data_IF_565078154906
#
_entry.id   IF_565078154906
#
_cell.length_a   1.000
_cell.length_b   1.000
_cell.length_c   1.000
_cell.angle_alpha   90.00
_cell.angle_beta   90.00
_cell.angle_gamma   90.00
#
_symmetry.space_group_name_H-M   'P 1'
#
loop_
_entity.id
_entity.type
_entity.pdbx_description
1 polymer ?
#
# COMPACT_ATOMS: atom_id res chain seq x y z
N UNK A 1 17.33 -16.90 59.49
CA UNK A 1 16.93 -16.14 59.05
C UNK A 1 17.37 -15.29 57.95
N UNK A 2 17.55 -15.22 56.40
CA UNK A 2 18.38 -15.24 55.66
C UNK A 2 17.79 -13.55 55.44
N UNK A 3 17.93 -12.45 55.06
CA UNK A 3 17.58 -11.27 54.84
C UNK A 3 17.01 -11.09 53.60
N UNK A 4 15.81 -10.45 53.39
CA UNK A 4 15.30 -10.30 52.34
C UNK A 4 16.41 -9.68 50.78
N UNK A 5 16.18 -10.67 49.85
CA UNK A 5 17.21 -9.98 48.53
C UNK A 5 16.94 -8.65 47.98
N UNK A 6 17.88 -7.94 48.46
CA UNK A 6 17.63 -6.52 48.07
C UNK A 6 18.16 -6.33 46.31
N UNK A 7 17.04 -6.09 45.76
CA UNK A 7 17.48 -6.07 44.08
C UNK A 7 18.15 -4.58 44.11
N UNK A 8 19.69 -5.52 43.49
CA UNK A 8 20.70 -4.40 43.10
C UNK A 8 20.23 -3.21 42.44
N UNK A 9 20.19 -1.63 42.92
CA UNK A 9 19.84 -0.52 42.33
C UNK A 9 20.27 -1.13 40.67
N UNK A 10 21.44 -1.40 40.26
CA UNK A 10 22.12 -1.51 38.81
C UNK A 10 21.24 -2.83 37.28
N UNK A 11 20.07 -3.50 38.61
CA UNK A 11 19.62 -4.52 37.93
C UNK A 11 18.51 -3.58 37.97
N UNK A 12 17.80 -2.76 38.27
CA UNK A 12 16.71 -1.99 38.16
C UNK A 12 16.88 -0.90 37.38
N UNK A 13 17.63 -0.55 37.01
CA UNK A 13 18.49 0.75 36.34
C UNK A 13 18.31 0.03 34.77
N UNK A 14 19.03 -1.78 34.69
CA UNK A 14 19.28 -1.96 33.57
C UNK A 14 17.75 -2.05 33.03
N UNK A 15 16.31 -2.73 34.13
CA UNK A 15 15.26 -3.69 33.48
C UNK A 15 14.60 -1.92 32.97
N UNK A 16 15.38 -0.61 33.40
CA UNK A 16 14.52 0.70 32.89
C UNK A 16 14.79 1.30 31.93
N UNK A 17 16.09 1.08 31.27
CA UNK A 17 16.61 1.39 30.20
C UNK A 17 16.05 0.33 28.65
N UNK A 18 15.85 -0.98 29.51
CA UNK A 18 15.42 -1.85 28.38
C UNK A 18 13.95 -1.28 28.07
N UNK A 19 12.99 -0.72 28.59
CA UNK A 19 11.42 -0.71 29.05
C UNK A 19 11.93 0.64 27.57
N UNK A 20 12.76 1.49 28.09
CA UNK A 20 12.37 2.82 27.45
C UNK A 20 12.96 2.39 26.03
N UNK A 21 13.99 1.67 25.70
CA UNK A 21 14.43 1.05 24.70
C UNK A 21 13.66 0.45 23.97
N UNK A 22 12.36 -0.34 24.16
CA UNK A 22 11.00 -0.72 23.89
C UNK A 22 9.83 0.17 23.54
N UNK A 23 10.11 0.90 24.09
CA UNK A 23 8.78 2.26 23.51
C UNK A 23 9.66 2.83 22.27
N UNK A 24 10.91 2.95 21.84
CA UNK A 24 11.55 3.37 20.74
C UNK A 24 11.37 2.83 19.49
N UNK A 25 11.28 1.09 19.92
CA UNK A 25 10.67 0.46 18.45
C UNK A 25 9.61 1.36 17.34
N UNK A 26 10.40 1.27 16.19
CA UNK A 26 9.38 2.06 15.10
C UNK A 26 8.69 0.93 14.90
N UNK A 27 7.45 1.52 15.16
CA UNK A 27 6.34 0.92 14.63
C UNK A 27 6.06 0.64 13.02
N UNK A 28 6.32 -0.99 12.73
CA UNK A 28 6.39 -0.76 11.28
C UNK A 28 5.33 -0.33 10.24
N UNK A 29 5.15 0.79 9.94
CA UNK A 29 4.19 0.87 8.96
C UNK A 29 4.40 0.23 7.80
N UNK A 30 3.12 -1.15 8.16
CA UNK A 30 2.65 -1.34 6.82
C UNK A 30 2.68 -0.43 5.73
N UNK A 31 3.46 -0.82 4.75
CA UNK A 31 3.01 -0.15 3.38
C UNK A 31 2.10 -0.67 2.64
N UNK A 32 0.76 -0.01 2.67
CA UNK A 32 -0.59 0.02 1.96
C UNK A 32 -0.28 -0.41 0.82
N UNK A 33 -0.95 -1.79 0.09
CA UNK A 33 -0.90 -2.06 -1.31
C UNK A 33 -1.57 -0.93 -2.11
N UNK A 34 -0.35 -0.68 -3.24
CA UNK A 34 -0.89 0.30 -4.32
C UNK A 34 -1.73 -0.60 -5.20
N UNK A 35 -2.45 -0.02 -5.51
CA UNK A 35 -3.58 -0.60 -6.65
C UNK A 35 -3.90 0.40 -7.90
N UNK A 36 -4.02 0.26 -8.89
CA UNK A 36 -4.54 0.75 -10.13
C UNK A 36 -5.72 0.34 -9.94
N UNK A 37 -6.77 1.14 -10.98
CA UNK A 37 -7.94 -0.01 -11.66
C UNK A 37 -7.55 1.22 -12.76
N UNK A 38 -8.34 0.21 -13.97
CA UNK A 38 -8.17 1.45 -15.32
C UNK A 38 -8.87 1.66 -15.61
N UNK A 39 -10.52 1.94 -15.41
CA UNK A 39 -11.55 2.48 -15.37
C UNK A 39 -12.71 2.54 -13.86
N UNK A 40 -13.50 3.87 -13.94
CA UNK A 40 -14.04 4.42 -12.36
C UNK A 40 -14.77 2.96 -11.49
N UNK A 41 -15.43 2.53 -12.80
CA UNK A 41 -16.30 1.72 -12.38
C UNK A 41 -15.95 0.81 -11.71
N UNK A 42 -14.35 -0.14 -11.97
CA UNK A 42 -13.44 -0.93 -11.37
C UNK A 42 -12.88 -0.12 -10.23
N UNK A 43 -12.49 0.82 -9.81
CA UNK A 43 -12.40 1.79 -8.83
C UNK A 43 -12.74 1.74 -7.89
N UNK A 44 -13.90 1.92 -8.00
CA UNK A 44 -15.47 1.74 -7.05
C UNK A 44 -15.52 0.39 -6.49
N UNK A 45 -14.97 -0.29 -7.45
CA UNK A 45 -15.56 -1.83 -6.84
C UNK A 45 -14.43 -2.28 -6.28
N UNK A 46 -13.23 -2.04 -6.13
CA UNK A 46 -12.00 -2.23 -5.92
C UNK A 46 -11.89 -1.48 -4.43
N UNK A 47 -12.27 -0.44 -4.51
CA UNK A 47 -12.20 0.98 -3.00
C UNK A 47 -13.28 0.14 -2.00
N UNK A 48 -14.25 -0.48 -2.64
CA UNK A 48 -15.41 -1.16 -1.89
C UNK A 48 -14.84 -2.34 -1.04
N UNK A 49 -14.26 -3.03 -1.96
CA UNK A 49 -13.83 -4.35 -1.38
C UNK A 49 -12.07 -4.62 -0.22
N UNK A 50 -11.54 -3.47 -0.94
CA UNK A 50 -10.34 -3.62 0.14
C UNK A 50 -10.30 -2.63 1.08
N UNK A 51 -11.19 -0.96 1.33
CA UNK A 51 -11.48 -0.78 2.51
C UNK A 51 -10.02 0.25 2.83
N UNK A 52 -9.57 0.32 4.00
CA UNK A 52 -8.96 0.92 4.64
C UNK A 52 -6.76 0.27 4.35
N UNK A 53 -7.38 -1.09 3.53
CA UNK A 53 -6.04 -1.98 3.82
C UNK A 53 -5.07 -1.39 2.33
N UNK A 54 -5.53 -1.03 1.55
CA UNK A 54 -4.85 -0.65 0.34
C UNK A 54 -5.31 0.97 -0.05
N UNK A 55 -4.53 1.42 -0.97
CA UNK A 55 -4.73 2.84 -1.58
C UNK A 55 -5.14 1.96 -3.11
N UNK A 56 -6.15 3.39 -3.58
CA UNK A 56 -6.52 2.43 -4.93
C UNK A 56 -6.77 3.89 -5.83
N UNK A 57 -5.96 4.07 -6.41
CA UNK A 57 -5.87 4.96 -8.00
C UNK A 57 -7.02 4.69 -9.02
N UNK A 58 -6.80 5.51 -9.94
CA UNK A 58 -7.70 5.20 -11.21
C UNK A 58 -7.46 6.11 -12.25
N UNK A 59 -6.96 5.13 -13.49
CA UNK A 59 -6.04 5.06 -14.48
C UNK A 59 -6.76 6.30 -15.58
N UNK A 60 -7.75 6.46 -15.79
CA UNK A 60 -8.71 6.69 -16.79
C UNK A 60 -9.57 7.82 -15.88
N UNK A 61 -10.62 9.00 -16.78
CA UNK A 61 -11.04 10.07 -15.81
C UNK A 61 -12.79 9.40 -16.04
N UNK A 62 -13.27 10.15 -15.43
CA UNK A 62 -14.95 10.04 -14.96
C UNK A 62 -15.33 10.40 -16.52
N UNK A 63 -16.22 9.65 -17.16
CA UNK A 63 -16.87 9.60 -18.39
C UNK A 63 -16.27 9.95 -19.23
N UNK A 64 -14.56 9.76 -19.67
CA UNK A 64 -13.76 9.37 -20.55
C UNK A 64 -14.36 8.04 -21.29
N UNK A 65 -14.13 7.78 -22.36
CA UNK A 65 -14.48 6.90 -23.59
C UNK A 65 -12.77 5.75 -23.35
N UNK A 66 -13.12 4.90 -22.92
CA UNK A 66 -12.09 3.82 -23.07
C UNK A 66 -11.18 3.24 -24.92
N UNK A 67 -12.32 3.52 -24.99
CA UNK A 67 -11.90 3.01 -26.46
C UNK A 67 -11.09 4.14 -27.34
N UNK A 68 -11.19 5.21 -26.95
CA UNK A 68 -10.80 6.54 -27.49
C UNK A 68 -9.18 7.18 -27.06
N UNK A 69 -9.28 6.15 -25.97
CA UNK A 69 -7.94 6.85 -24.78
C UNK A 69 -6.51 6.34 -25.16
N UNK A 70 -6.13 7.13 -25.06
CA UNK A 70 -3.92 7.09 -25.40
C UNK A 70 -3.47 7.40 -24.36
N UNK A 71 -2.46 6.37 -24.34
CA UNK A 71 -1.72 6.42 -22.99
C UNK A 71 -1.05 7.65 -22.59
N UNK A 72 -0.96 7.96 -21.26
CA UNK A 72 0.03 9.18 -21.18
C UNK A 72 1.11 8.87 -20.61
N UNK A 73 2.37 9.62 -20.25
CA UNK A 73 3.64 9.73 -19.76
C UNK A 73 3.21 9.50 -17.95
N UNK A 74 2.79 9.84 -17.64
CA UNK A 74 1.90 10.20 -16.11
C UNK A 74 1.48 9.07 -16.17
N UNK A 75 0.22 8.48 -17.23
CA UNK A 75 -0.58 7.21 -16.23
C UNK A 75 0.68 6.08 -16.81
N UNK A 76 1.56 5.61 -17.37
CA UNK A 76 2.42 5.07 -17.62
C UNK A 76 3.20 5.12 -15.99
N UNK A 77 3.75 5.80 -15.57
CA UNK A 77 4.26 6.54 -14.25
C UNK A 77 3.23 5.48 -12.84
N UNK A 78 2.19 5.79 -13.37
CA UNK A 78 1.28 5.52 -12.24
C UNK A 78 1.24 4.00 -11.93
N UNK A 79 1.09 3.55 -13.26
CA UNK A 79 1.06 1.79 -13.55
C UNK A 79 1.99 0.75 -13.17
N UNK A 80 3.37 1.40 -13.40
CA UNK A 80 4.44 0.93 -13.55
C UNK A 80 4.75 1.27 -11.76
N UNK A 81 4.43 1.64 -11.01
CA UNK A 81 4.74 2.21 -9.64
C UNK A 81 2.90 0.90 -8.59
N UNK A 82 2.52 0.88 -8.96
CA UNK A 82 1.00 -0.43 -8.45
C UNK A 82 1.67 -1.20 -8.60
N UNK A 83 1.14 -2.21 -7.43
CA UNK A 83 1.64 -3.43 -7.03
C UNK A 83 0.32 -4.55 -7.64
N UNK A 84 -0.50 -4.00 -8.18
CA UNK A 84 -1.53 -4.79 -8.59
C UNK A 84 -2.48 -3.27 -9.60
N UNK A 85 -2.51 -4.18 -10.60
CA UNK A 85 -2.95 -3.50 -11.66
C UNK A 85 -5.03 -4.14 -11.74
N UNK A 86 -5.75 -3.81 -11.81
CA UNK A 86 -7.33 -4.22 -11.43
C UNK A 86 -7.98 -3.65 -13.24
N UNK A 87 -7.90 -4.99 -13.94
CA UNK A 87 -8.43 -4.78 -15.28
C UNK A 87 -9.86 -4.98 -15.74
N UNK A 88 -10.12 -4.67 -16.37
CA UNK A 88 -11.72 -5.19 -17.42
C UNK A 88 -10.96 -6.40 -18.01
N UNK A 89 -10.07 -6.20 -18.82
CA UNK A 89 -10.06 -7.09 -20.21
C UNK A 89 -10.79 -6.90 -21.41
N UNK A 90 -10.50 -7.99 -22.15
CA UNK A 90 -11.87 -8.40 -23.59
C UNK A 90 -12.08 -7.15 -24.00
N UNK A 91 -10.60 -6.27 -24.89
CA UNK A 91 -9.86 -5.20 -25.17
C UNK A 91 -10.89 -4.00 -24.74
N UNK A 92 -11.13 -3.94 -23.73
CA UNK A 92 -11.92 -2.63 -22.91
C UNK A 92 -10.99 -1.74 -22.85
N UNK A 93 -9.55 -2.18 -22.09
CA UNK A 93 -8.39 -1.03 -21.87
C UNK A 93 -7.32 -2.00 -22.13
N UNK A 94 -7.36 -1.81 -23.73
CA UNK A 94 -6.43 -2.55 -24.65
C UNK A 94 -5.23 -1.31 -24.58
N UNK A 95 -5.73 -0.33 -24.84
CA UNK A 95 -4.37 0.64 -24.33
C UNK A 95 -3.45 0.85 -23.35
N UNK A 96 -4.09 0.53 -22.30
CA UNK A 96 -2.59 -0.69 -21.06
C UNK A 96 -1.97 -1.36 -21.38
N UNK A 97 -1.92 -1.87 -22.24
CA UNK A 97 -1.37 -3.80 -22.59
C UNK A 97 0.29 -3.04 -22.99
N UNK A 98 0.39 -2.07 -23.69
CA UNK A 98 1.86 -1.89 -24.25
C UNK A 98 2.34 -1.03 -22.56
N UNK A 99 1.86 -0.98 -21.25
CA UNK A 99 2.88 -0.41 -20.49
C UNK A 99 2.65 -2.08 -19.60
N UNK A 100 1.41 -2.51 -19.24
CA UNK A 100 1.33 -4.18 -18.47
C UNK A 100 1.79 -5.10 -19.10
N UNK A 101 1.96 -5.41 -20.39
CA UNK A 101 3.11 -6.37 -20.77
C UNK A 101 4.60 -6.24 -20.72
N UNK A 102 4.84 -5.20 -20.70
CA UNK A 102 6.30 -4.87 -20.84
C UNK A 102 7.02 -4.78 -19.27
N UNK A 103 6.37 -5.27 -18.58
CA UNK A 103 6.83 -5.16 -16.37
C UNK A 103 7.58 -6.23 -16.17
#
# INVERSE_FOLDING_TARGET
MRPPGTIRPACGLVVALALAFATLAPLAAEAKLRIVATQPDLWALTSAVVGDEATVEVATRFGQNPHDMEIRPSQTLLIRRADVLVRNGLEEDAWVDAVAESA
#
